data_IF_861737791134
#
_entry.id   IF_861737791134
#
_cell.length_a   1.000
_cell.length_b   1.000
_cell.length_c   1.000
_cell.angle_alpha   90.00
_cell.angle_beta   90.00
_cell.angle_gamma   90.00
#
_symmetry.space_group_name_H-M   'P 1'
#
loop_
_entity.id
_entity.type
_entity.pdbx_description
1 polymer ?
#
# COMPACT_ATOMS: atom_id res chain seq x y z
N UNK A 1 21.45 13.82 -18.14
CA UNK A 1 21.37 12.55 -17.93
C UNK A 1 19.79 12.25 -18.54
N UNK A 2 20.63 11.59 -19.91
CA UNK A 2 19.48 10.67 -20.68
C UNK A 2 18.65 9.59 -19.55
N UNK A 3 18.03 9.70 -18.66
CA UNK A 3 16.96 8.75 -18.26
C UNK A 3 16.30 7.40 -19.17
N UNK A 4 17.77 6.52 -19.21
CA UNK A 4 16.53 5.07 -19.88
C UNK A 4 15.35 4.92 -19.17
N UNK A 5 14.20 4.77 -19.58
CA UNK A 5 13.15 4.48 -19.52
C UNK A 5 13.21 3.29 -18.70
N UNK A 6 12.58 2.95 -17.27
CA UNK A 6 12.56 1.37 -16.63
C UNK A 6 11.59 0.62 -17.54
N UNK A 7 11.98 -0.59 -17.53
CA UNK A 7 11.46 -1.80 -17.98
C UNK A 7 9.68 -2.02 -18.01
N UNK A 8 8.49 -2.23 -18.31
CA UNK A 8 7.51 -2.28 -18.14
C UNK A 8 7.32 -3.94 -18.31
N UNK A 9 7.94 -4.86 -18.71
CA UNK A 9 8.18 -6.37 -18.65
C UNK A 9 7.83 -6.47 -17.78
N UNK A 10 8.43 -6.48 -16.12
CA UNK A 10 8.19 -6.82 -15.03
C UNK A 10 7.03 -6.66 -14.27
N UNK A 11 6.45 -5.79 -14.60
CA UNK A 11 5.06 -5.27 -14.30
C UNK A 11 3.74 -5.70 -15.04
N UNK A 12 4.16 -6.72 -15.99
CA UNK A 12 2.91 -7.09 -17.04
C UNK A 12 2.16 -8.15 -15.64
N UNK A 13 2.58 -9.15 -14.72
CA UNK A 13 1.76 -10.03 -13.72
C UNK A 13 0.91 -9.22 -13.12
N UNK A 14 1.20 -8.23 -12.10
CA UNK A 14 0.41 -7.43 -11.35
C UNK A 14 -0.29 -6.77 -12.34
N UNK A 15 -0.30 -6.04 -13.22
CA UNK A 15 -1.02 -5.38 -13.68
C UNK A 15 -1.97 -6.29 -14.68
N UNK A 16 -1.90 -7.22 -15.11
CA UNK A 16 -3.01 -8.56 -15.65
C UNK A 16 -3.78 -9.09 -14.30
N UNK A 17 -3.33 -8.95 -13.02
CA UNK A 17 -3.94 -9.41 -11.84
C UNK A 17 -4.79 -8.27 -11.91
N UNK A 18 -4.24 -7.49 -11.97
CA UNK A 18 -5.04 -6.07 -11.36
C UNK A 18 -6.65 -5.85 -12.20
N UNK A 19 -6.35 -6.06 -13.76
CA UNK A 19 -7.30 -5.75 -14.36
C UNK A 19 -7.92 -6.60 -14.70
N UNK A 20 -7.60 -8.26 -14.28
CA UNK A 20 -8.50 -9.12 -14.30
C UNK A 20 -9.70 -9.47 -13.04
N UNK A 21 -9.51 -8.89 -11.93
CA UNK A 21 -10.00 -8.90 -10.67
C UNK A 21 -11.10 -7.43 -10.76
N UNK A 22 -10.61 -6.23 -11.59
CA UNK A 22 -10.94 -4.79 -12.36
C UNK A 22 -12.76 -5.41 -13.26
N UNK A 23 -12.28 -6.14 -14.00
CA UNK A 23 -12.59 -6.43 -15.04
C UNK A 23 -14.06 -7.43 -14.26
N UNK A 24 -13.92 -8.60 -13.40
CA UNK A 24 -14.89 -9.20 -12.61
C UNK A 24 -15.91 -8.54 -11.65
N UNK A 25 -14.91 -7.41 -10.89
CA UNK A 25 -15.91 -6.80 -9.80
C UNK A 25 -16.63 -5.76 -11.05
N UNK A 26 -16.23 -5.00 -11.77
CA UNK A 26 -17.11 -4.72 -12.43
C UNK A 26 -18.25 -5.38 -12.77
N UNK A 27 -18.27 -6.68 -14.13
CA UNK A 27 -19.08 -7.73 -14.47
C UNK A 27 -20.21 -7.41 -12.97
N UNK A 28 -19.75 -7.99 -11.94
CA UNK A 28 -20.35 -7.94 -10.92
C UNK A 28 -21.43 -7.40 -9.99
N UNK A 29 -20.96 -5.70 -10.29
CA UNK A 29 -21.35 -4.36 -9.99
C UNK A 29 -22.94 -4.54 -11.19
N UNK A 30 -21.92 -4.54 -12.33
CA UNK A 30 -22.98 -4.31 -13.19
C UNK A 30 -24.52 -5.41 -12.74
N UNK A 31 -24.19 -6.81 -12.67
CA UNK A 31 -25.01 -7.78 -12.28
C UNK A 31 -26.09 -7.87 -11.15
N UNK A 32 -25.33 -6.65 -9.98
CA UNK A 32 -26.26 -6.45 -9.11
C UNK A 32 -26.39 -5.18 -9.21
N UNK A 33 -26.56 -4.41 -9.76
CA UNK A 33 -27.26 -2.70 -9.93
C UNK A 33 -26.65 -2.16 -8.76
N UNK A 34 -24.86 -2.27 -8.55
CA UNK A 34 -24.28 -1.84 -7.74
C UNK A 34 -23.90 -0.46 -8.28
N UNK A 35 -24.70 0.71 -8.59
CA UNK A 35 -24.22 1.67 -8.73
C UNK A 35 -22.83 2.75 -8.10
N UNK A 36 -22.94 2.51 -6.84
CA UNK A 36 -22.11 3.03 -5.83
C UNK A 36 -20.49 2.03 -6.29
N UNK A 37 -20.51 0.91 -6.17
CA UNK A 37 -19.33 0.40 -6.39
C UNK A 37 -18.78 0.32 -8.16
N UNK A 38 -19.67 0.92 -8.79
CA UNK A 38 -18.99 1.72 -10.33
C UNK A 38 -18.53 2.62 -9.86
N UNK A 39 -18.61 3.46 -8.95
CA UNK A 39 -18.01 4.54 -8.62
C UNK A 39 -16.51 4.24 -8.37
N UNK A 40 -15.99 3.27 -7.22
CA UNK A 40 -15.12 2.56 -6.93
C UNK A 40 -14.58 2.34 -8.08
N UNK A 41 -15.20 1.29 -8.94
CA UNK A 41 -14.21 0.80 -10.19
C UNK A 41 -13.21 1.70 -10.88
N UNK A 42 -14.10 3.23 -11.12
CA UNK A 42 -13.75 4.60 -11.37
C UNK A 42 -12.60 4.95 -10.89
N UNK A 43 -12.82 5.22 -9.88
CA UNK A 43 -11.55 5.27 -9.00
C UNK A 43 -10.13 4.54 -9.28
N UNK A 44 -10.39 3.44 -8.66
CA UNK A 44 -9.47 2.15 -8.99
C UNK A 44 -8.63 2.53 -10.74
N UNK A 45 -9.47 2.80 -11.45
CA UNK A 45 -9.14 3.16 -12.97
C UNK A 45 -8.02 4.48 -13.03
N UNK A 46 -8.68 5.05 -12.22
CA UNK A 46 -7.94 6.54 -12.14
C UNK A 46 -6.02 5.96 -10.88
N UNK A 47 -6.46 5.43 -10.28
CA UNK A 47 -5.69 5.48 -9.10
C UNK A 47 -4.56 4.13 -9.57
N UNK A 48 -5.00 3.29 -10.75
CA UNK A 48 -3.94 2.62 -11.35
C UNK A 48 -3.33 3.17 -12.62
N UNK A 49 -3.70 4.39 -13.02
CA UNK A 49 -3.40 5.10 -14.21
C UNK A 49 -1.94 6.25 -13.34
N UNK A 50 -2.94 6.45 -11.63
CA UNK A 50 -1.95 7.33 -11.16
C UNK A 50 -0.44 6.50 -10.99
N UNK A 51 -0.33 4.98 -10.64
CA UNK A 51 0.72 4.58 -10.40
C UNK A 51 1.51 4.10 -11.49
N UNK A 52 1.20 4.27 -12.47
CA UNK A 52 1.58 3.97 -13.86
C UNK A 52 2.56 5.07 -14.36
N UNK A 53 1.86 6.35 -13.86
CA UNK A 53 2.63 7.58 -14.30
C UNK A 53 3.77 7.52 -12.96
N UNK A 54 3.41 7.78 -11.24
CA UNK A 54 4.41 7.47 -10.68
C UNK A 54 5.74 6.36 -10.55
N UNK A 55 4.82 5.40 -11.99
CA UNK A 55 6.13 3.95 -11.81
C UNK A 55 7.31 4.46 -12.97
N UNK A 56 6.85 4.89 -13.88
CA UNK A 56 7.73 6.13 -14.96
C UNK A 56 8.33 6.84 -14.50
N UNK A 57 7.89 7.55 -13.37
CA UNK A 57 9.48 8.39 -12.79
C UNK A 57 10.09 8.24 -11.90
N UNK A 58 9.28 7.11 -11.14
CA UNK A 58 9.92 7.03 -9.54
C UNK A 58 10.82 5.12 -9.44
N UNK A 59 10.52 4.74 -10.52
CA UNK A 59 10.74 3.08 -11.59
C UNK A 59 10.54 2.48 -9.76
N UNK A 60 9.30 2.16 -9.45
CA UNK A 60 8.67 1.71 -8.31
C UNK A 60 9.17 0.34 -8.07
N UNK A 61 9.89 -0.60 -7.37
CA UNK A 61 9.96 -1.66 -7.06
C UNK A 61 8.77 -3.00 -7.45
N UNK A 62 9.26 -3.86 -7.79
CA UNK A 62 7.96 -4.89 -8.43
C UNK A 62 7.09 -5.21 -7.11
N UNK A 63 8.20 -5.51 -6.06
CA UNK A 63 8.03 -6.25 -5.05
C UNK A 63 6.51 -4.79 -4.56
N UNK A 64 6.74 -3.58 -4.59
CA UNK A 64 5.63 -2.43 -4.10
C UNK A 64 4.47 -2.23 -5.11
N UNK A 65 5.08 -2.84 -6.59
CA UNK A 65 3.47 -2.88 -7.15
C UNK A 65 2.73 -4.37 -7.13
N UNK A 66 3.11 -5.51 -6.69
CA UNK A 66 2.20 -6.58 -5.61
C UNK A 66 1.66 -5.76 -4.59
N UNK A 67 2.19 -4.84 -4.11
CA UNK A 67 1.70 -4.59 -2.21
C UNK A 67 0.49 -3.94 -3.13
N UNK A 68 0.53 -2.98 -3.73
CA UNK A 68 -0.70 -2.12 -4.95
C UNK A 68 -1.58 -2.71 -4.92
N UNK A 69 -1.37 -3.92 -5.82
CA UNK A 69 -1.99 -4.53 -6.31
C UNK A 69 -3.03 -5.73 -5.65
N UNK A 70 -2.44 -5.92 -4.39
CA UNK A 70 -3.03 -6.82 -3.28
C UNK A 70 -4.13 -6.16 -2.76
N UNK A 71 -3.69 -4.81 -2.76
CA UNK A 71 -4.28 -3.34 -2.21
C UNK A 71 -5.49 -3.36 -2.72
N UNK A 72 -5.35 -3.22 -3.94
CA UNK A 72 -6.44 -3.00 -4.99
C UNK A 72 -7.98 -4.37 -4.71
N UNK A 73 -7.10 -5.55 -5.02
CA UNK A 73 -7.98 -6.60 -4.69
C UNK A 73 -8.76 -6.45 -3.01
N UNK A 74 -8.11 -6.08 -2.49
CA UNK A 74 -8.70 -6.36 -0.91
C UNK A 74 -10.48 -5.36 -0.78
N UNK A 75 -9.88 -4.13 -1.50
CA UNK A 75 -10.85 -3.07 -1.50
C UNK A 75 -12.03 -3.75 -2.94
N UNK A 76 -11.74 -4.14 -3.94
CA UNK A 76 -12.79 -4.66 -4.53
C UNK A 76 -13.26 -6.13 -3.87
N UNK A 77 -12.44 -6.77 -2.89
CA UNK A 77 -13.91 -7.91 -2.26
C UNK A 77 -14.28 -7.19 -1.50
N UNK A 78 -13.61 -5.99 -0.32
CA UNK A 78 -14.64 -5.02 0.64
C UNK A 78 -15.92 -4.56 -0.13
N UNK A 79 -15.83 -4.32 -1.42
CA UNK A 79 -17.32 -3.95 -1.27
C UNK A 79 -18.43 -4.75 -2.24
N UNK A 80 -17.56 -6.30 -2.57
CA UNK A 80 -18.43 -7.45 -3.43
C UNK A 80 -18.72 -8.53 -2.64
N UNK A 81 -17.80 -8.91 -1.71
CA UNK A 81 -18.04 -10.52 -1.41
C UNK A 81 -18.58 -10.23 -0.06
N UNK A 82 -19.86 -10.98 0.05
CA UNK A 82 -20.69 -10.93 1.27
C UNK A 82 -19.87 -11.95 1.94
N UNK A 83 -20.47 -11.66 3.26
CA UNK A 83 -20.14 -12.01 4.84
C UNK A 83 -21.60 -12.63 5.37
N UNK A 84 -21.31 -13.99 6.38
CA UNK A 84 -22.29 -14.96 6.57
C UNK A 84 -23.12 -13.91 7.44
N UNK A 85 -24.42 -14.21 7.66
CA UNK A 85 -25.45 -13.72 8.56
C UNK A 85 -25.19 -13.81 10.12
N UNK A 86 -23.91 -14.64 10.34
CA UNK A 86 -23.75 -14.61 11.85
C UNK A 86 -22.51 -13.76 12.24
N UNK A 87 -22.05 -13.27 11.37
CA UNK A 87 -20.55 -12.53 11.43
C UNK A 87 -21.39 -11.13 12.10
N UNK A 88 -20.59 -10.80 12.64
CA UNK A 88 -21.02 -9.04 13.01
C UNK A 88 -20.40 -8.03 12.00
N UNK A 89 -21.14 -6.54 11.85
CA UNK A 89 -21.54 -6.04 10.38
C UNK A 89 -21.84 -4.41 11.56
N UNK A 90 -21.07 -3.74 10.72
CA UNK A 90 -21.55 -2.25 10.58
C UNK A 90 -22.10 -2.08 9.67
N UNK A 91 -23.12 -0.91 9.64
CA UNK A 91 -24.33 -0.87 8.97
C UNK A 91 -25.48 -2.13 8.32
N UNK A 92 -25.66 -1.89 7.28
CA UNK A 92 -26.58 -2.62 6.81
C UNK A 92 -26.61 -3.50 5.87
N UNK A 93 -25.55 -3.27 5.10
CA UNK A 93 -25.13 -4.21 3.66
C UNK A 93 -24.13 -4.84 4.15
N UNK A 94 -24.19 -6.50 3.58
CA UNK A 94 -23.32 -7.30 4.63
C UNK A 94 -22.38 -7.65 3.75
N UNK A 95 -21.38 -7.10 3.47
CA UNK A 95 -20.31 -6.84 2.65
C UNK A 95 -18.99 -7.20 3.74
N UNK A 96 -17.57 -7.27 2.92
CA UNK A 96 -16.42 -7.88 4.04
C UNK A 96 -15.94 -6.41 4.46
N UNK A 97 -16.29 -5.21 3.86
CA UNK A 97 -15.82 -4.01 3.99
C UNK A 97 -16.83 -3.71 5.58
N UNK A 98 -17.76 -4.21 5.37
CA UNK A 98 -18.85 -3.49 7.27
C UNK A 98 -18.28 -4.88 7.70
N UNK A 99 -17.63 -5.91 8.03
CA UNK A 99 -17.03 -6.74 8.86
C UNK A 99 -16.32 -5.93 9.90
N UNK A 100 -17.12 -6.26 11.14
CA UNK A 100 -16.43 -6.56 12.39
C UNK A 100 -15.56 -7.86 12.72
N UNK A 101 -13.84 -7.45 12.72
CA UNK A 101 -13.24 -8.53 12.92
C UNK A 101 -13.64 -9.04 14.73
N UNK A 102 -12.89 -7.84 15.30
CA UNK A 102 -13.51 -7.47 16.80
C UNK A 102 -14.33 -6.58 16.99
N UNK A 103 -15.93 -6.90 17.15
CA UNK A 103 -16.39 -5.45 17.59
C UNK A 103 -15.65 -4.98 18.99
N UNK A 104 -16.11 -3.54 18.81
CA UNK A 104 -16.34 -2.56 18.08
C UNK A 104 -15.31 -1.83 17.50
N UNK A 105 -14.51 -2.35 17.62
CA UNK A 105 -12.88 -1.80 17.84
C UNK A 105 -12.36 -2.13 16.34
N UNK A 106 -12.03 -3.14 15.62
CA UNK A 106 -11.32 -3.53 14.27
C UNK A 106 -12.78 -4.09 12.86
N UNK A 107 -12.35 -3.14 11.96
CA UNK A 107 -13.38 -3.58 10.84
C UNK A 107 -12.05 -4.53 9.90
N UNK A 108 -12.87 -4.87 8.96
CA UNK A 108 -12.39 -5.51 7.66
C UNK A 108 -11.46 -4.35 7.15
N UNK A 109 -11.94 -2.84 7.01
CA UNK A 109 -11.67 -1.79 6.73
C UNK A 109 -10.27 -1.25 7.04
N UNK A 110 -10.27 -1.24 8.25
CA UNK A 110 -8.94 -0.62 9.34
C UNK A 110 -8.01 -1.32 8.60
N UNK A 111 -8.00 -2.60 8.56
CA UNK A 111 -6.74 -3.57 8.56
C UNK A 111 -6.39 -3.44 7.13
N UNK A 112 -7.57 -2.77 5.62
CA UNK A 112 -7.12 -2.81 4.57
C UNK A 112 -6.42 -1.80 4.22
N UNK A 113 -6.78 -0.39 5.39
CA UNK A 113 -6.09 1.10 5.76
C UNK A 113 -4.90 0.84 6.03
N UNK A 114 -4.62 -0.08 7.37
CA UNK A 114 -3.13 0.51 7.60
C UNK A 114 -2.38 -0.59 6.57
N UNK A 115 -2.52 -1.75 5.64
CA UNK A 115 -2.18 -2.15 4.83
C UNK A 115 -1.79 -1.31 3.91
N UNK A 116 -2.73 -0.78 3.28
CA UNK A 116 -2.68 0.44 1.89
C UNK A 116 -1.41 1.51 2.58
N UNK A 117 -2.03 1.92 3.46
CA UNK A 117 -1.18 3.35 4.02
C UNK A 117 0.40 2.76 4.67
N UNK A 118 0.32 1.55 4.76
CA UNK A 118 2.21 1.18 4.80
C UNK A 118 2.30 0.82 3.41
N UNK A 119 1.96 0.08 2.16
CA UNK A 119 2.57 0.52 1.52
C UNK A 119 2.96 1.94 0.29
N UNK A 120 1.74 2.79 0.57
CA UNK A 120 1.89 3.93 0.22
C UNK A 120 3.26 4.57 1.40
N UNK A 121 3.54 4.88 2.39
CA UNK A 121 4.65 4.95 3.02
C UNK A 121 5.80 4.45 2.25
N UNK A 122 6.11 3.26 1.82
CA UNK A 122 7.03 2.15 1.21
C UNK A 122 7.22 3.35 -0.24
N UNK A 123 5.82 3.52 -1.09
CA UNK A 123 6.06 4.19 -2.22
C UNK A 123 6.97 5.54 -2.18
N UNK A 124 6.29 6.60 -0.92
CA UNK A 124 6.65 7.28 -0.43
C UNK A 124 8.57 7.50 -0.24
N UNK A 125 8.84 6.79 0.02
CA UNK A 125 10.07 6.32 0.60
C UNK A 125 10.97 5.78 -0.75
N UNK A 126 10.21 5.36 -1.30
CA UNK A 126 11.02 5.23 -3.01
C UNK A 126 10.72 6.63 -3.54
N UNK A 127 9.80 6.83 -3.78
CA UNK A 127 10.26 8.72 -3.97
C UNK A 127 11.14 9.67 -3.78
N UNK A 128 11.06 9.71 -2.16
CA UNK A 128 12.13 10.62 -1.89
C UNK A 128 13.39 10.12 -2.07
N UNK A 129 14.12 8.61 -2.32
CA UNK A 129 14.93 8.22 -2.44
C UNK A 129 15.32 8.90 -3.80
N UNK A 130 14.27 8.70 -5.03
CA UNK A 130 14.72 9.01 -6.30
C UNK A 130 14.72 10.31 -6.47
N UNK A 131 14.11 11.53 -5.64
CA UNK A 131 14.94 12.35 -6.11
C UNK A 131 15.96 13.16 -4.67
N UNK A 132 16.06 12.58 -3.76
CA UNK A 132 16.89 12.97 -3.02
C UNK A 132 18.58 12.19 -3.18
N UNK A 133 18.67 10.94 -4.18
CA UNK A 133 19.36 10.62 -3.94
C UNK A 133 19.86 9.22 -2.89
N UNK A 134 20.77 8.54 -3.15
CA UNK A 134 21.35 7.78 -1.67
C UNK A 134 21.04 8.29 -0.41
N UNK A 135 20.15 8.82 0.36
CA UNK A 135 19.85 8.53 1.62
C UNK A 135 19.33 7.16 2.48
N UNK A 136 19.92 7.52 3.37
CA UNK A 136 19.43 6.51 4.70
C UNK A 136 18.28 7.07 5.39
N UNK A 137 17.50 5.96 5.79
CA UNK A 137 15.91 6.33 6.43
C UNK A 137 16.38 6.55 7.93
N UNK A 138 16.52 7.97 8.27
CA UNK A 138 16.49 8.79 9.16
C UNK A 138 15.17 9.40 10.13
N UNK A 139 15.27 9.79 10.62
CA UNK A 139 13.47 9.93 11.63
C UNK A 139 13.37 11.16 11.04
N UNK A 140 13.73 12.15 10.18
CA UNK A 140 13.16 13.16 9.34
C UNK A 140 12.79 12.46 8.17
N UNK A 141 13.39 11.85 7.58
CA UNK A 141 13.32 11.26 5.94
C UNK A 141 11.92 9.96 6.35
N UNK A 142 11.57 9.19 7.53
CA UNK A 142 10.58 8.45 7.69
C UNK A 142 9.38 9.78 7.99
N UNK A 143 9.68 10.53 9.07
CA UNK A 143 8.33 11.66 9.57
C UNK A 143 7.85 12.28 7.71
N UNK A 144 8.58 12.50 6.91
CA UNK A 144 8.33 12.93 5.85
C UNK A 144 7.23 11.93 5.18
N UNK A 145 7.56 10.43 5.00
CA UNK A 145 6.82 9.45 4.16
C UNK A 145 6.15 9.25 5.17
N UNK A 146 5.60 9.11 6.29
CA UNK A 146 4.54 8.85 7.35
C UNK A 146 3.39 10.52 6.68
N UNK A 147 4.04 11.43 6.93
CA UNK A 147 3.46 12.69 6.60
C UNK A 147 2.70 12.73 5.68
N UNK A 148 3.56 12.27 4.18
CA UNK A 148 3.26 11.95 2.80
C UNK A 148 1.83 10.72 2.91
N UNK A 149 2.23 9.94 3.56
CA UNK A 149 1.09 9.15 3.46
C UNK A 149 -0.03 9.20 4.01
N UNK A 150 -0.55 9.85 5.65
CA UNK A 150 -1.47 10.71 5.82
C UNK A 150 -1.95 11.76 4.83
N UNK A 151 -1.08 12.19 4.24
CA UNK A 151 -1.88 12.94 3.28
C UNK A 151 -2.89 12.51 2.07
N UNK A 152 -2.17 11.51 1.42
CA UNK A 152 -2.56 10.06 0.98
C UNK A 152 -3.82 9.73 1.80
N UNK A 153 -3.86 9.26 3.12
CA UNK A 153 -5.20 8.88 3.75
C UNK A 153 -6.07 9.82 4.00
N UNK A 154 -5.77 10.87 3.60
CA UNK A 154 -6.56 11.94 4.27
C UNK A 154 -7.29 12.43 2.84
N UNK A 155 -6.71 12.47 1.35
CA UNK A 155 -7.37 12.26 0.27
C UNK A 155 -8.68 10.84 -0.46
N UNK A 156 -7.83 10.05 0.18
CA UNK A 156 -8.91 8.73 0.24
C UNK A 156 -10.44 9.37 1.24
N UNK A 157 -10.10 9.56 2.28
CA UNK A 157 -11.08 10.04 3.05
C UNK A 157 -11.91 11.50 2.10
N UNK A 158 -11.26 12.15 1.07
CA UNK A 158 -12.09 12.65 0.55
C UNK A 158 -13.01 12.19 -0.62
N UNK A 159 -12.15 11.28 -1.01
CA UNK A 159 -13.12 10.33 -2.48
C UNK A 159 -14.28 9.60 -1.68
N UNK A 160 -14.07 9.49 -0.49
CA UNK A 160 -15.32 8.33 0.00
C UNK A 160 -16.39 9.65 0.62
N UNK A 161 -16.17 10.88 1.21
CA UNK A 161 -17.26 12.05 1.41
C UNK A 161 -17.56 12.19 0.38
N UNK A 162 -17.29 12.68 -1.07
CA UNK A 162 -18.01 12.66 -2.47
C UNK A 162 -18.50 11.48 -2.45
N UNK A 163 -18.36 10.53 -2.37
CA UNK A 163 -19.25 9.05 -2.55
C UNK A 163 -20.56 9.24 -1.71
N UNK A 164 -20.38 10.05 -0.10
CA UNK A 164 -21.89 10.19 0.48
C UNK A 164 -22.61 11.42 -0.05
N UNK A 165 -22.11 12.53 -0.63
CA UNK A 165 -22.67 12.96 -1.09
C UNK A 165 -23.48 13.22 -2.99
N UNK A 166 -22.84 11.94 -3.30
CA UNK A 166 -23.36 11.31 -4.67
C UNK A 166 -24.74 10.34 -4.16
N UNK A 167 -24.41 9.59 -3.31
CA UNK A 167 -25.20 8.45 -3.36
C UNK A 167 -26.11 7.99 -2.05
N UNK A 168 -26.86 8.15 -2.37
CA UNK A 168 -28.40 8.44 -0.90
C UNK A 168 -28.28 7.52 0.42
N UNK A 169 -27.49 5.93 0.11
CA UNK A 169 -27.47 5.29 0.84
C UNK A 169 -26.03 4.66 0.36
N UNK A 170 -24.98 4.89 1.24
CA UNK A 170 -23.64 4.42 1.30
C UNK A 170 -22.97 4.30 2.85
N UNK A 171 -22.43 2.74 2.83
CA UNK A 171 -21.85 2.39 3.54
C UNK A 171 -20.35 3.14 4.30
N UNK A 172 -19.81 3.96 3.30
CA UNK A 172 -18.92 4.47 3.53
C UNK A 172 -18.74 5.99 4.10
N UNK A 173 -17.77 6.45 4.80
CA UNK A 173 -17.45 7.87 5.72
C UNK A 173 -18.25 7.64 6.69
N UNK A 174 -18.57 9.33 7.18
CA UNK A 174 -18.56 10.06 8.42
C UNK A 174 -17.98 9.69 9.51
N UNK A 175 -18.41 10.82 10.43
CA UNK A 175 -17.18 11.41 11.14
C UNK A 175 -16.34 10.22 12.30
N UNK A 176 -17.10 9.18 12.89
CA UNK A 176 -16.16 8.26 13.35
C UNK A 176 -15.81 6.95 12.26
N UNK A 177 -15.90 6.72 11.32
CA UNK A 177 -15.45 5.84 10.47
C UNK A 177 -14.03 6.70 9.53
N UNK A 178 -14.54 7.69 9.33
CA UNK A 178 -13.30 8.73 8.60
C UNK A 178 -12.50 8.53 9.81
N UNK A 179 -12.35 8.65 11.04
CA UNK A 179 -11.87 9.11 12.14
C UNK A 179 -10.66 7.74 12.49
N UNK A 180 -11.52 6.57 12.11
CA UNK A 180 -10.73 5.46 12.65
C UNK A 180 -9.47 4.97 11.41
N UNK A 181 -10.42 4.96 10.00
CA UNK A 181 -9.57 4.60 9.19
C UNK A 181 -8.21 5.92 8.90
N UNK A 182 -8.44 7.11 9.23
CA UNK A 182 -7.11 7.73 9.68
C UNK A 182 -6.08 7.22 10.88
N UNK A 183 -6.91 6.62 11.78
CA UNK A 183 -5.33 6.30 12.87
C UNK A 183 -5.47 5.25 11.78
N UNK A 184 -6.21 4.21 11.46
CA UNK A 184 -5.59 3.13 10.83
C UNK A 184 -4.03 3.20 9.76
N UNK A 185 -4.88 4.32 8.96
CA UNK A 185 -3.82 4.73 8.01
C UNK A 185 -2.28 5.56 9.04
N UNK A 186 -2.31 6.04 9.66
CA UNK A 186 -1.02 6.25 11.04
C UNK A 186 -0.58 5.21 11.71
N UNK A 187 -1.54 3.95 11.71
CA UNK A 187 -0.49 2.85 12.70
C UNK A 187 0.22 2.05 11.16
N UNK A 188 -0.57 1.80 9.80
CA UNK A 188 0.20 1.73 8.76
C UNK A 188 1.14 2.08 8.40
N UNK A 189 1.18 3.09 8.49
CA UNK A 189 2.40 4.07 7.98
C UNK A 189 3.13 4.61 9.07
N UNK A 190 3.43 3.91 10.08
CA UNK A 190 4.62 4.16 11.13
C UNK A 190 4.82 2.75 11.44
N UNK A 191 4.14 1.57 11.02
CA UNK A 191 4.61 0.22 11.05
C UNK A 191 5.80 0.55 9.48
N UNK A 192 5.31 0.64 8.93
CA UNK A 192 6.15 1.12 7.61
C UNK A 192 7.42 1.30 7.80
N UNK A 193 7.34 2.46 8.55
CA UNK A 193 8.46 3.63 8.82
C UNK A 193 9.66 2.97 9.46
N UNK A 194 8.81 2.33 10.64
CA UNK A 194 9.53 1.29 11.53
C UNK A 194 9.98 0.20 11.06
N UNK A 195 9.75 -0.30 9.67
CA UNK A 195 10.10 -1.88 9.06
C UNK A 195 11.50 -1.12 8.21
N UNK A 196 10.97 0.20 7.19
CA UNK A 196 12.39 0.48 6.60
C UNK A 196 13.31 0.88 7.28
N UNK A 197 13.67 0.81 8.37
CA UNK A 197 14.51 1.75 9.56
C UNK A 197 15.23 0.23 9.74
N UNK A 198 14.57 -0.47 10.48
CA UNK A 198 15.19 -1.70 10.80
C UNK A 198 15.94 -2.41 10.03
N UNK A 199 14.97 -2.49 8.63
CA UNK A 199 15.60 -3.63 7.20
C UNK A 199 17.55 -2.78 6.99
N UNK A 200 17.62 -1.37 6.92
CA UNK A 200 18.31 -0.43 6.64
C UNK A 200 19.54 -1.22 7.18
N UNK A 201 19.22 -1.02 8.66
CA UNK A 201 20.41 -1.57 9.72
C UNK A 201 20.63 -2.73 9.99
N UNK A 202 19.65 -3.45 9.58
CA UNK A 202 20.11 -5.24 9.93
C UNK A 202 20.96 -5.10 8.18
N UNK A 203 20.75 -4.72 6.92
CA UNK A 203 21.41 -4.60 6.02
C UNK A 203 23.06 -3.93 6.19
N UNK A 204 22.93 -2.69 6.98
CA UNK A 204 24.49 -2.21 7.02
C UNK A 204 25.51 -3.24 7.92
N UNK A 205 24.61 -3.57 9.07
CA UNK A 205 25.10 -4.32 10.11
C UNK A 205 26.03 -5.96 9.00
N UNK A 206 25.04 -6.55 8.75
CA UNK A 206 25.76 -7.66 7.44
C UNK A 206 26.81 -7.34 6.53
N UNK A 207 26.83 -6.10 5.84
CA UNK A 207 28.00 -5.95 5.50
C UNK A 207 28.91 -5.55 6.05
N UNK A 208 28.88 -4.43 7.02
CA UNK A 208 30.18 -4.57 7.69
C UNK A 208 31.05 -5.40 8.38
N UNK A 209 29.80 -6.96 9.19
CA UNK A 209 31.00 -8.30 9.39
C UNK A 209 31.33 -8.87 8.22
N UNK A 210 30.49 -8.59 7.03
CA UNK A 210 31.07 -9.92 5.83
C UNK A 210 32.50 -9.24 5.32
N UNK A 211 32.43 -7.53 5.15
CA UNK A 211 33.82 -6.75 4.87
C UNK A 211 35.05 -7.19 5.76
N UNK A 212 34.65 -7.32 7.19
CA UNK A 212 35.20 -8.03 8.25
C UNK A 212 36.16 -9.68 8.47
N UNK A 213 35.25 -10.11 7.97
CA UNK A 213 35.83 -11.63 7.96
C UNK A 213 36.58 -11.49 6.41
N UNK A 214 36.28 -10.85 5.17
CA UNK A 214 37.10 -11.32 4.32
C UNK A 214 38.65 -10.49 4.39
N UNK A 215 38.87 -9.09 5.01
CA UNK A 215 39.90 -8.93 5.88
C UNK A 215 41.01 -10.14 6.43
N UNK A 216 40.33 -10.63 7.13
CA UNK A 216 41.13 -11.32 8.33
C UNK A 216 41.72 -12.51 7.35
N UNK A 217 40.69 -13.43 6.30
CA UNK A 217 41.37 -14.56 5.92
C UNK A 217 42.33 -14.19 4.78
N UNK A 218 42.42 -12.86 4.14
CA UNK A 218 43.68 -12.27 3.28
C UNK A 218 45.41 -12.35 4.58
N UNK A 219 45.32 -12.54 5.39
CA UNK A 219 46.59 -12.11 6.57
C UNK A 219 47.37 -13.44 7.35
N UNK A 220 47.01 -14.66 6.66
CA UNK A 220 47.23 -15.75 7.00
C UNK A 220 48.02 -17.23 5.64
N UNK A 221 49.43 -16.07 5.41
CA UNK A 221 50.10 -17.34 5.22
C UNK A 221 51.40 -16.77 5.16
N UNK A 222 52.52 -17.17 6.43
CA UNK A 222 53.40 -16.23 6.38
C UNK A 222 54.19 -17.16 4.91
N UNK A 223 55.39 -16.74 4.05
CA UNK A 223 55.91 -17.08 3.33
C UNK A 223 56.93 -18.23 3.62
N UNK A 224 56.68 -19.62 3.50
CA UNK A 224 57.09 -20.88 3.82
C UNK A 224 58.67 -20.52 3.48
N UNK A 225 59.59 -20.82 4.56
CA UNK A 225 60.64 -20.69 4.40
C UNK A 225 61.77 -22.13 3.92
N UNK A 226 62.24 -22.07 2.76
CA UNK A 226 62.86 -22.99 1.97
C UNK A 226 64.25 -23.20 2.10
#
# INVERSE_FOLDING_TARGET
MTHTPASLRPLVPPLIVSCTYTAAASVAAVASGNLEFLFYVVVMLVLGSAVAVVHRHVSLSLASVWALAVWGALHMAGGLVPVPHSWPIDGEIRVLYSWWIVPPFLKYDHVVHAYGFGVTTWICWQGLRRLAGPIAPSLGAMTLCVAASLGFGALNEVIEFVATLVFPRTNVGGYVNTGWDLVSNGVGAIVAAIVLSLTHRASVSRSSRDASASSDSGRGRPPGIH
#
